data_IF_803369029332
#
_entry.id   IF_803369029332
#
_cell.length_a   1.000
_cell.length_b   1.000
_cell.length_c   1.000
_cell.angle_alpha   90.00
_cell.angle_beta   90.00
_cell.angle_gamma   90.00
#
_symmetry.space_group_name_H-M   'P 1'
#
loop_
_entity.id
_entity.type
_entity.pdbx_description
1 polymer ?
#
# COMPACT_ATOMS: atom_id res chain seq x y z
N UNK A 1 27.02 21.10 0.26
CA UNK A 1 26.40 19.82 0.07
C UNK A 1 25.13 19.40 -0.55
N UNK A 2 25.20 18.79 -1.24
CA UNK A 2 24.41 17.73 -1.86
C UNK A 2 23.83 16.41 -0.68
N UNK A 3 23.01 16.30 -0.91
CA UNK A 3 22.41 15.10 0.33
C UNK A 3 21.12 14.45 -0.30
N UNK A 4 21.01 13.05 0.23
CA UNK A 4 19.27 12.65 0.09
C UNK A 4 18.88 11.91 1.31
N UNK A 5 17.58 11.86 1.75
CA UNK A 5 17.06 11.69 2.94
C UNK A 5 15.66 10.68 2.23
N UNK A 6 15.57 9.58 1.88
CA UNK A 6 14.69 9.34 0.68
C UNK A 6 14.30 7.86 1.55
N UNK A 7 13.08 7.23 1.75
CA UNK A 7 12.33 5.89 2.13
C UNK A 7 11.49 5.78 1.06
N UNK A 8 11.08 4.68 0.42
CA UNK A 8 9.99 3.87 -0.27
C UNK A 8 10.49 2.75 0.30
N UNK A 9 8.60 2.27 0.68
CA UNK A 9 8.24 1.11 1.24
C UNK A 9 6.94 0.28 0.65
N UNK A 10 7.12 -0.70 0.45
CA UNK A 10 5.62 -1.28 0.17
C UNK A 10 5.52 -2.51 0.95
N UNK A 11 4.69 -2.67 2.14
CA UNK A 11 4.30 -3.87 2.78
C UNK A 11 2.73 -3.96 3.64
N UNK A 12 2.75 -4.23 4.17
CA UNK A 12 1.40 -4.97 4.78
C UNK A 12 1.71 -4.40 6.48
N UNK A 13 0.62 -4.16 6.50
CA UNK A 13 0.25 -3.12 7.88
C UNK A 13 0.17 -4.27 8.63
N UNK A 14 0.77 -4.43 9.92
CA UNK A 14 0.60 -5.30 11.37
C UNK A 14 0.10 -5.86 12.29
N UNK A 15 -0.43 -4.15 12.01
CA UNK A 15 -1.62 -3.85 13.12
C UNK A 15 -2.57 -2.44 12.27
N UNK A 16 -3.52 -2.70 13.21
CA UNK A 16 -4.34 -1.11 13.19
C UNK A 16 -3.83 -0.06 13.40
N UNK A 17 -3.91 1.12 12.51
CA UNK A 17 -3.14 2.28 12.43
C UNK A 17 -3.25 3.45 13.77
N UNK A 18 -2.49 3.44 14.76
CA UNK A 18 -2.73 4.43 15.55
C UNK A 18 -2.70 5.95 15.99
N UNK A 19 -3.81 6.56 15.40
CA UNK A 19 -4.16 8.24 15.44
C UNK A 19 -4.31 8.55 16.82
N UNK A 20 -3.20 9.90 17.14
CA UNK A 20 -3.45 10.16 18.44
C UNK A 20 -3.44 11.77 17.90
N UNK A 21 -3.65 13.30 18.61
CA UNK A 21 -3.35 14.53 18.27
C UNK A 21 -2.77 15.29 19.53
N UNK A 22 -1.81 16.22 18.80
CA UNK A 22 -1.02 16.91 19.41
C UNK A 22 -1.58 18.03 20.59
N UNK A 23 -0.74 18.92 20.94
CA UNK A 23 -1.24 19.48 21.97
C UNK A 23 -1.86 20.99 21.05
N UNK A 24 -1.36 20.62 19.96
CA UNK A 24 -1.43 21.93 19.16
C UNK A 24 -3.01 21.30 17.97
N UNK A 25 -3.42 20.38 18.28
CA UNK A 25 -4.84 19.74 17.80
C UNK A 25 -4.01 18.99 16.31
N UNK A 26 -2.88 18.68 15.96
CA UNK A 26 -2.44 18.01 14.64
C UNK A 26 -2.93 16.61 14.75
N UNK A 27 -3.38 15.84 14.35
CA UNK A 27 -3.45 14.47 13.76
C UNK A 27 -2.01 13.71 13.21
N UNK A 28 -1.22 12.90 14.47
CA UNK A 28 -0.42 11.85 14.24
C UNK A 28 -0.63 10.64 13.90
N UNK A 29 -0.44 10.10 13.22
CA UNK A 29 -0.87 8.39 13.00
C UNK A 29 0.63 7.26 12.70
N UNK A 30 0.65 6.43 13.48
CA UNK A 30 1.76 5.98 13.21
C UNK A 30 1.37 4.65 12.97
N UNK A 31 1.67 3.56 11.95
CA UNK A 31 1.65 2.46 11.68
C UNK A 31 2.90 1.53 11.58
N UNK A 32 2.79 0.44 11.38
CA UNK A 32 4.09 -0.70 11.39
C UNK A 32 3.30 -1.75 9.83
N UNK A 33 4.80 -1.25 9.12
CA UNK A 33 4.71 -1.94 7.90
C UNK A 33 6.01 -3.34 8.04
N UNK A 34 5.48 -4.26 7.49
CA UNK A 34 6.21 -5.44 7.24
C UNK A 34 6.49 -5.78 5.74
N UNK A 35 7.81 -5.74 5.39
CA UNK A 35 8.42 -6.14 4.51
C UNK A 35 9.22 -7.10 4.02
N UNK A 36 9.05 -8.26 3.55
CA UNK A 36 8.82 -9.62 3.22
C UNK A 36 10.40 -9.73 2.51
N UNK A 37 11.19 -10.36 2.68
CA UNK A 37 12.08 -11.03 1.36
C UNK A 37 12.46 -11.98 1.36
N UNK A 38 12.44 -12.91 0.06
CA UNK A 38 13.09 -14.33 0.16
C UNK A 38 13.57 -14.70 -0.45
N UNK A 39 14.95 -15.38 -0.53
CA UNK A 39 15.64 -15.67 -1.01
C UNK A 39 16.24 -17.39 -1.17
N UNK A 40 17.11 -17.72 -1.81
CA UNK A 40 17.66 -19.31 -1.66
C UNK A 40 19.05 -18.93 -1.56
N UNK A 41 19.36 -19.89 -0.39
CA UNK A 41 20.74 -19.73 0.38
C UNK A 41 21.84 -20.93 -0.80
N UNK A 42 22.85 -20.88 -0.29
CA UNK A 42 24.33 -21.51 -1.20
C UNK A 42 23.56 -22.91 -1.23
N UNK A 43 22.87 -23.27 -0.02
CA UNK A 43 22.52 -24.78 -0.15
C UNK A 43 20.91 -25.14 -0.80
N UNK A 44 20.49 -24.05 -1.54
CA UNK A 44 19.31 -23.96 -2.45
C UNK A 44 18.05 -24.13 -1.16
N UNK A 45 18.02 -24.15 0.09
CA UNK A 45 17.27 -24.10 0.96
C UNK A 45 16.29 -22.42 0.95
N UNK A 46 15.21 -21.94 0.68
CA UNK A 46 14.13 -21.24 0.81
C UNK A 46 14.61 -20.72 2.46
N UNK A 47 15.07 -19.47 2.20
CA UNK A 47 14.91 -18.41 3.25
C UNK A 47 14.32 -16.97 3.27
N UNK A 48 13.53 -17.01 4.46
CA UNK A 48 12.25 -15.81 4.34
C UNK A 48 13.12 -14.41 5.12
N UNK A 49 12.92 -13.36 5.03
CA UNK A 49 13.32 -12.58 6.68
C UNK A 49 12.34 -11.36 6.05
N UNK A 50 11.77 -11.19 7.41
CA UNK A 50 11.02 -10.01 7.76
C UNK A 50 11.07 -8.67 8.70
N UNK A 51 11.08 -7.26 7.58
CA UNK A 51 11.34 -6.48 8.74
C UNK A 51 10.05 -5.59 8.96
N UNK A 52 10.15 -4.55 9.93
CA UNK A 52 9.03 -4.24 10.50
C UNK A 52 9.80 -2.69 10.80
N UNK A 53 8.77 -1.86 9.92
CA UNK A 53 9.26 -0.20 10.05
C UNK A 53 7.97 0.44 10.55
N UNK A 54 8.70 1.32 11.57
CA UNK A 54 7.54 1.95 12.09
C UNK A 54 7.43 3.51 10.95
N UNK A 55 6.32 3.61 10.47
CA UNK A 55 6.23 5.01 9.78
C UNK A 55 5.39 5.87 10.56
N UNK A 56 5.40 7.13 10.56
CA UNK A 56 4.43 7.95 11.21
C UNK A 56 4.15 9.32 10.09
N UNK A 57 2.93 9.42 10.11
CA UNK A 57 1.79 10.36 9.52
C UNK A 57 1.64 11.50 9.94
N UNK A 58 1.74 12.82 9.54
CA UNK A 58 1.51 13.74 10.08
C UNK A 58 0.59 14.50 9.54
N UNK A 59 -0.78 15.83 10.14
CA UNK A 59 -1.65 16.53 9.11
C UNK A 59 -2.38 15.60 8.78
N UNK A 60 -2.83 15.97 7.57
CA UNK A 60 -4.48 15.49 6.98
C UNK A 60 -3.63 14.02 6.45
N UNK A 61 -2.49 13.91 5.88
CA UNK A 61 -1.95 12.51 5.91
C UNK A 61 -2.62 11.33 6.87
N UNK A 62 -1.86 11.71 7.96
CA UNK A 62 -2.56 11.04 9.28
C UNK A 62 -3.90 10.60 9.33
N UNK A 63 -4.68 11.83 9.60
CA UNK A 63 -6.26 11.72 9.50
C UNK A 63 -6.66 10.91 8.17
N UNK A 64 -6.01 10.52 7.13
CA UNK A 64 -6.18 9.61 5.78
C UNK A 64 -5.93 8.56 6.04
N UNK A 65 -4.79 8.45 6.48
CA UNK A 65 -4.29 6.66 7.12
C UNK A 65 -4.64 6.53 8.48
N UNK A 66 -5.13 7.03 9.41
CA UNK A 66 -6.13 6.63 9.88
C UNK A 66 -7.56 6.07 9.92
N UNK A 67 -7.76 6.33 9.04
CA UNK A 67 -9.28 6.63 8.73
C UNK A 67 -9.93 5.40 7.42
N UNK A 68 -8.38 5.02 6.37
CA UNK A 68 -8.51 4.48 5.93
C UNK A 68 -7.31 2.93 5.60
N UNK A 69 -6.94 2.98 6.58
CA UNK A 69 -5.52 2.17 6.47
C UNK A 69 -6.40 0.72 7.72
N UNK A 70 -6.12 -0.37 7.27
CA UNK A 70 -6.42 -1.60 8.23
C UNK A 70 -4.90 -2.47 8.70
N UNK A 71 -5.09 -2.91 9.69
CA UNK A 71 -4.51 -4.00 9.47
C UNK A 71 -4.49 -5.16 8.57
N UNK A 72 -3.13 -5.69 7.79
CA UNK A 72 -2.64 -6.62 6.81
C UNK A 72 -3.22 -5.87 5.56
N UNK A 73 -3.54 -4.56 5.62
CA UNK A 73 -3.91 -4.15 3.76
C UNK A 73 -2.38 -3.32 3.46
N UNK A 74 -1.93 -3.89 2.11
CA UNK A 74 -1.18 -3.24 1.55
C UNK A 74 -0.84 -1.82 1.75
N UNK A 75 0.02 -1.36 2.01
CA UNK A 75 0.17 0.42 1.50
C UNK A 75 1.70 0.38 0.59
N UNK A 76 1.56 1.62 -0.05
CA UNK A 76 3.02 2.07 -0.86
C UNK A 76 3.09 3.56 0.24
N UNK A 77 4.07 3.71 0.89
CA UNK A 77 4.33 4.67 1.41
C UNK A 77 5.72 5.39 1.23
N UNK A 78 6.15 6.98 1.10
CA UNK A 78 7.57 7.31 0.75
C UNK A 78 7.13 8.08 1.55
N UNK A 79 8.60 8.75 1.88
CA UNK A 79 8.91 9.48 3.08
C UNK A 79 10.66 9.48 3.24
N UNK A 80 11.01 10.40 4.33
CA UNK A 80 12.38 10.18 4.79
C UNK A 80 12.24 9.52 6.72
N UNK A 81 13.68 9.24 6.47
CA UNK A 81 14.27 8.75 7.97
C UNK A 81 14.53 9.79 8.91
N UNK A 82 14.02 9.46 10.31
CA UNK A 82 14.23 10.37 11.37
C UNK A 82 14.46 9.68 12.21
N UNK A 83 15.75 9.78 13.10
CA UNK A 83 16.06 9.57 14.53
C UNK A 83 15.24 10.63 15.70
N UNK A 84 14.74 10.13 16.64
CA UNK A 84 14.84 10.56 18.06
C UNK A 84 15.00 10.38 18.98
N UNK A 85 15.72 11.31 19.62
CA UNK A 85 15.91 10.89 21.07
C UNK A 85 14.60 10.91 22.33
N UNK A 86 14.86 9.77 23.15
CA UNK A 86 13.34 9.90 24.30
C UNK A 86 14.25 9.43 25.30
N UNK A 87 13.81 9.65 26.79
CA UNK A 87 14.08 9.28 27.87
C UNK A 87 12.98 7.78 28.10
N UNK A 88 13.44 6.88 28.64
CA UNK A 88 12.99 5.83 29.07
C UNK A 88 12.24 6.11 30.90
N UNK A 89 11.71 4.80 31.63
CA UNK A 89 11.39 4.65 33.02
C UNK A 89 12.32 4.95 33.53
N UNK A 90 13.43 4.68 33.17
CA UNK A 90 14.53 4.40 34.14
C UNK A 90 15.79 6.13 34.05
N UNK A 91 15.09 7.19 32.88
CA UNK A 91 16.07 8.20 33.00
C UNK A 91 17.27 8.22 31.66
N UNK A 92 17.49 6.88 30.64
CA UNK A 92 18.32 6.36 30.21
C UNK A 92 17.75 7.21 28.63
N UNK A 93 18.47 7.59 27.78
CA UNK A 93 18.75 8.12 26.69
C UNK A 93 18.45 6.93 25.76
N UNK A 94 17.19 6.35 24.60
CA UNK A 94 16.95 6.08 23.61
C UNK A 94 16.59 6.97 22.66
N UNK A 95 16.94 6.14 21.39
CA UNK A 95 16.64 6.54 20.06
C UNK A 95 15.72 5.39 19.38
N UNK A 96 14.87 5.99 18.56
CA UNK A 96 14.18 5.61 17.93
C UNK A 96 14.03 6.04 16.42
N UNK A 97 14.21 5.20 15.65
CA UNK A 97 14.85 5.72 14.28
C UNK A 97 13.39 5.36 13.21
N UNK A 98 12.36 6.49 12.24
CA UNK A 98 11.41 6.20 12.07
C UNK A 98 11.15 6.84 10.68
N UNK A 99 10.68 6.18 9.39
CA UNK A 99 9.97 6.78 8.55
C UNK A 99 9.08 8.10 8.88
N UNK A 100 9.53 9.50 8.40
CA UNK A 100 8.03 10.37 8.06
C UNK A 100 7.42 10.15 6.91
N UNK A 101 6.22 9.77 6.59
CA UNK A 101 5.99 9.77 5.52
C UNK A 101 5.40 11.14 5.02
N UNK A 102 5.83 11.34 3.70
CA UNK A 102 5.21 12.60 2.74
C UNK A 102 4.43 12.25 1.57
N UNK A 103 4.38 10.85 1.59
CA UNK A 103 3.20 10.90 0.55
C UNK A 103 2.97 8.87 0.78
N UNK A 104 1.39 8.33 0.00
CA UNK A 104 1.13 7.51 1.25
C UNK A 104 -0.12 6.84 -0.14
N UNK A 105 -0.07 5.35 -0.50
CA UNK A 105 -1.19 5.05 -1.86
C UNK A 105 -1.41 3.70 -1.24
N UNK A 106 -3.01 3.40 -1.14
CA UNK A 106 -3.65 2.17 -0.52
C UNK A 106 -2.86 1.04 -2.29
N UNK A 107 -2.59 0.18 -1.72
CA UNK A 107 -2.56 -0.85 -3.05
C UNK A 107 -2.85 -2.23 -2.40
N UNK A 108 -3.63 -3.05 -3.61
CA UNK A 108 -3.89 -4.13 -2.87
C UNK A 108 -6.08 -4.14 -3.89
N UNK A 109 -6.16 -5.09 -3.96
CA UNK A 109 -7.96 -5.32 -3.65
C UNK A 109 -8.55 -5.42 -2.47
N UNK A 110 -9.34 -4.23 -2.68
CA UNK A 110 -10.65 -4.37 -1.70
C UNK A 110 -11.07 -5.63 -1.53
N UNK A 111 -10.70 -6.73 -0.39
CA UNK A 111 -11.31 -7.85 -0.28
C UNK A 111 -13.03 -7.63 0.37
N UNK A 112 -13.32 -7.53 -0.44
CA UNK A 112 -15.50 -7.47 -0.19
C UNK A 112 -16.11 -6.16 -1.35
N UNK A 113 -16.78 -6.93 -2.18
CA UNK A 113 -17.77 -6.39 -2.15
C UNK A 113 -18.55 -5.10 -2.28
N UNK A 114 -17.53 -4.51 -3.10
CA UNK A 114 -18.34 -3.32 -3.34
C UNK A 114 -16.80 -3.12 -5.08
N UNK A 115 -17.57 -3.73 -6.17
CA UNK A 115 -17.50 -3.35 -7.53
C UNK A 115 -17.36 -1.68 -7.91
N UNK A 116 -16.28 -1.16 -7.67
CA UNK A 116 -16.29 0.20 -8.52
C UNK A 116 -16.48 -0.06 -10.06
N UNK A 117 -18.33 -0.03 -10.08
CA UNK A 117 -18.81 1.02 -11.25
C UNK A 117 -17.50 1.58 -11.81
N UNK A 118 -16.53 1.43 -12.43
CA UNK A 118 -16.29 2.84 -12.71
C UNK A 118 -17.34 3.22 -13.76
N UNK A 119 -17.84 4.25 -13.46
CA UNK A 119 -18.74 4.74 -14.58
C UNK A 119 -18.24 5.76 -15.65
N UNK A 120 -17.64 5.02 -16.19
CA UNK A 120 -17.42 5.63 -17.56
C UNK A 120 -18.45 5.85 -18.24
N UNK A 121 -18.27 7.21 -18.36
CA UNK A 121 -19.42 8.27 -18.49
C UNK A 121 -19.24 7.67 -20.00
N UNK A 122 -20.46 7.36 -20.54
CA UNK A 122 -20.87 6.85 -21.84
C UNK A 122 -21.24 8.16 -22.53
N UNK A 123 -20.43 9.31 -23.23
CA UNK A 123 -20.63 9.80 -24.22
C UNK A 123 -21.69 9.24 -25.29
N UNK A 124 -22.14 8.01 -24.78
CA UNK A 124 -22.76 6.94 -26.00
C UNK A 124 -24.46 7.61 -25.95
N UNK A 125 -24.08 8.29 -27.38
CA UNK A 125 -25.24 8.64 -27.78
C UNK A 125 -26.16 7.14 -28.23
N UNK A 126 -27.47 7.00 -28.01
CA UNK A 126 -28.05 5.86 -28.00
C UNK A 126 -28.04 5.15 -29.36
N UNK A 127 -27.33 4.59 -29.75
CA UNK A 127 -26.89 3.51 -30.23
C UNK A 127 -28.73 2.52 -30.51
N UNK A 128 -29.36 2.76 -31.59
CA UNK A 128 -30.87 2.67 -31.85
C UNK A 128 -30.37 0.93 -32.23
N UNK A 129 -30.90 -0.27 -30.91
CA UNK A 129 -30.32 -1.62 -31.52
C UNK A 129 -31.46 -1.93 -32.27
N UNK A 130 -31.45 -2.23 -33.78
CA UNK A 130 -32.28 -3.20 -34.23
C UNK A 130 -32.00 -4.72 -34.44
N UNK A 131 -32.94 -5.31 -34.42
CA UNK A 131 -33.23 -6.76 -34.22
C UNK A 131 -32.43 -7.73 -34.89
N UNK A 132 -31.33 -8.13 -34.52
CA UNK A 132 -30.85 -8.96 -35.49
C UNK A 132 -31.68 -10.52 -35.37
N UNK A 133 -31.91 -11.07 -35.92
CA UNK A 133 -32.32 -12.37 -36.19
C UNK A 133 -30.54 -12.83 -36.93
N UNK A 134 -30.25 -13.98 -35.78
CA UNK A 134 -28.86 -15.13 -36.52
C UNK A 134 -28.07 -15.10 -35.65
N UNK A 135 -28.02 -16.18 -35.02
CA UNK A 135 -26.86 -16.87 -34.69
C UNK A 135 -26.27 -17.53 -35.12
N UNK A 136 -25.53 -17.32 -35.99
CA UNK A 136 -24.18 -18.54 -36.13
C UNK A 136 -23.54 -18.35 -35.27
N UNK A 137 -22.97 -19.16 -34.64
CA UNK A 137 -22.00 -20.30 -34.11
C UNK A 137 -20.94 -20.02 -34.79
N UNK A 138 -19.97 -19.01 -34.60
CA UNK A 138 -18.77 -19.35 -34.57
C UNK A 138 -18.00 -20.39 -34.12
N UNK A 139 -17.28 -21.47 -34.01
CA UNK A 139 -16.02 -22.03 -33.17
C UNK A 139 -15.28 -21.66 -33.43
N UNK A 140 -14.79 -20.40 -32.68
CA UNK A 140 -13.54 -19.80 -32.76
C UNK A 140 -13.06 -20.10 -31.15
N UNK A 141 -12.28 -20.85 -31.13
CA UNK A 141 -11.54 -21.49 -30.39
C UNK A 141 -10.41 -20.08 -30.13
N UNK A 142 -10.32 -19.44 -29.14
CA UNK A 142 -9.32 -18.76 -28.36
C UNK A 142 -9.08 -19.75 -27.29
N UNK A 143 -8.41 -20.97 -27.83
CA UNK A 143 -7.26 -21.56 -27.34
C UNK A 143 -5.67 -21.27 -28.09
N UNK A 144 -5.20 -20.13 -27.41
CA UNK A 144 -3.84 -19.44 -27.74
C UNK A 144 -3.41 -18.48 -27.99
N UNK A 145 -4.17 -18.26 -26.08
CA UNK A 145 -2.85 -17.03 -26.06
C UNK A 145 -2.13 -17.24 -24.69
N UNK A 146 -1.52 -18.37 -25.11
CA UNK A 146 0.18 -18.44 -23.50
C UNK A 146 0.47 -17.09 -23.80
N UNK A 147 0.39 -16.40 -22.73
CA UNK A 147 0.96 -15.32 -22.44
C UNK A 147 2.50 -15.93 -21.90
N UNK A 148 2.98 -15.83 -22.90
CA UNK A 148 4.49 -15.92 -22.46
C UNK A 148 5.18 -14.45 -22.65
N UNK A 149 4.76 -13.80 -21.23
CA UNK A 149 5.59 -13.03 -21.13
C UNK A 149 6.87 -13.16 -19.80
N UNK A 150 7.50 -12.99 -20.51
CA UNK A 150 8.85 -13.44 -19.75
C UNK A 150 9.43 -12.05 -18.72
N UNK A 151 9.44 -12.64 -17.94
CA UNK A 151 9.66 -11.51 -16.92
C UNK A 151 11.07 -12.17 -16.45
#
# INVERSE_FOLDING_TARGET
MASINKVILIGNLGADPETRYTASNDAVTNIRIATTETWKDKSGEKQERTEWHNVVFFGKLAEIAGEYLKKGRQVYVEGSLRTRKWQDKAGQDRYTTEVVASDMKMLGSRSSGTSFEVVDQPDAAPAKAGPKPGAKKAPGGFDDLEDDIPF
#
